data_IF_958686779701
#
_entry.id   IF_958686779701
#
_cell.length_a   1.000
_cell.length_b   1.000
_cell.length_c   1.000
_cell.angle_alpha   90.00
_cell.angle_beta   90.00
_cell.angle_gamma   90.00
#
_symmetry.space_group_name_H-M   'P 1'
#
loop_
_entity.id
_entity.type
_entity.pdbx_description
1 polymer ?
#
# COMPACT_ATOMS: atom_id res chain seq x y z
N UNK A 1 37.29 -21.15 11.88
CA UNK A 1 36.33 -20.44 10.46
C UNK A 1 36.01 -18.90 11.14
N UNK A 2 36.04 -17.74 10.69
CA UNK A 2 35.45 -16.50 11.41
C UNK A 2 34.20 -16.50 11.18
N UNK A 3 33.76 -16.09 12.49
CA UNK A 3 31.97 -15.74 12.62
C UNK A 3 31.85 -14.23 12.44
N UNK A 4 30.86 -13.84 12.03
CA UNK A 4 30.36 -12.81 12.16
C UNK A 4 29.99 -12.21 13.32
N UNK A 5 30.33 -11.28 14.10
CA UNK A 5 29.43 -10.77 15.26
C UNK A 5 29.28 -9.25 14.70
N UNK A 6 28.00 -8.84 14.77
CA UNK A 6 27.38 -7.50 15.45
C UNK A 6 26.75 -6.89 15.93
N UNK A 7 27.28 -5.55 16.28
CA UNK A 7 26.88 -5.12 17.75
C UNK A 7 26.01 -3.80 17.03
N UNK A 8 24.62 -3.72 17.60
CA UNK A 8 23.44 -2.86 17.40
C UNK A 8 24.29 -1.77 18.73
N UNK A 9 24.93 -0.42 18.52
CA UNK A 9 24.91 0.97 18.93
C UNK A 9 24.12 2.03 18.90
N UNK A 10 24.18 2.68 20.06
CA UNK A 10 23.65 4.08 20.20
C UNK A 10 24.79 5.12 19.38
N UNK A 11 24.33 6.31 18.79
CA UNK A 11 25.51 7.27 19.26
C UNK A 11 26.29 8.00 19.91
N UNK A 12 27.61 7.33 20.04
CA UNK A 12 28.12 7.93 21.02
C UNK A 12 27.68 7.41 22.45
N UNK A 13 27.25 6.41 22.23
CA UNK A 13 27.11 5.21 23.72
C UNK A 13 28.89 4.84 24.56
N UNK A 14 28.87 5.45 25.21
CA UNK A 14 30.65 4.78 25.88
C UNK A 14 30.61 3.36 26.29
N UNK A 15 29.00 2.98 26.31
CA UNK A 15 29.10 1.51 26.47
C UNK A 15 29.46 0.68 25.55
N UNK A 16 29.18 1.13 24.08
CA UNK A 16 29.79 0.27 22.76
C UNK A 16 31.10 -0.04 22.80
N UNK A 17 32.00 1.44 23.04
CA UNK A 17 33.60 1.30 23.26
C UNK A 17 33.65 -0.11 24.20
N UNK A 18 33.08 -0.12 25.61
CA UNK A 18 33.39 -1.11 26.30
C UNK A 18 33.38 -2.31 25.39
N UNK A 19 32.04 -2.96 25.54
CA UNK A 19 31.67 -4.11 24.12
C UNK A 19 32.28 -4.49 23.23
N UNK A 20 33.07 -3.47 22.47
CA UNK A 20 33.94 -3.11 21.29
C UNK A 20 35.69 -4.12 22.02
N UNK A 21 36.00 -3.02 22.85
CA UNK A 21 36.89 -3.62 23.50
C UNK A 21 37.37 -5.52 23.84
N UNK A 22 36.07 -5.48 24.63
CA UNK A 22 35.76 -7.17 25.18
C UNK A 22 35.98 -7.60 23.90
N UNK A 23 35.23 -7.59 22.74
CA UNK A 23 35.19 -8.58 21.18
C UNK A 23 36.62 -8.49 20.84
N UNK A 24 37.45 -7.36 20.86
CA UNK A 24 38.68 -7.51 20.72
C UNK A 24 39.28 -8.14 21.34
N UNK A 25 39.63 -8.32 22.57
CA UNK A 25 40.16 -9.35 23.59
C UNK A 25 39.39 -10.50 23.58
N UNK A 26 38.56 -10.87 23.02
CA UNK A 26 38.25 -12.25 22.90
C UNK A 26 38.07 -12.73 21.77
N UNK A 27 38.70 -11.91 20.53
CA UNK A 27 39.15 -12.40 18.96
C UNK A 27 40.43 -13.68 18.53
N UNK A 28 41.33 -13.80 20.25
CA UNK A 28 41.75 -15.24 19.62
C UNK A 28 41.07 -16.55 20.34
N UNK A 29 40.68 -16.35 21.34
CA UNK A 29 39.72 -17.31 21.52
C UNK A 29 38.26 -17.72 20.46
N UNK A 30 37.89 -16.66 20.12
CA UNK A 30 36.71 -16.90 19.27
C UNK A 30 36.75 -16.11 18.43
N UNK A 31 37.38 -16.54 17.13
CA UNK A 31 37.81 -16.13 16.23
C UNK A 31 36.14 -15.26 15.31
N UNK A 32 36.56 -14.06 15.12
CA UNK A 32 35.57 -13.13 14.46
C UNK A 32 35.84 -12.41 13.55
N UNK A 33 34.79 -11.19 12.87
CA UNK A 33 34.68 -10.28 12.00
C UNK A 33 33.73 -9.42 12.69
N UNK A 34 33.78 -8.17 13.09
CA UNK A 34 33.28 -7.54 14.07
C UNK A 34 32.78 -6.41 12.94
N UNK A 35 31.05 -6.43 13.02
CA UNK A 35 30.66 -5.30 12.62
C UNK A 35 29.81 -4.22 13.28
N UNK A 36 30.07 -3.22 13.69
CA UNK A 36 29.26 -1.96 14.30
C UNK A 36 27.72 -1.41 13.41
N UNK A 37 26.74 -1.69 14.40
CA UNK A 37 26.01 -0.55 13.49
C UNK A 37 25.45 0.09 14.65
N UNK A 38 25.40 1.22 13.78
CA UNK A 38 24.23 2.50 14.75
C UNK A 38 22.87 2.98 14.15
N UNK A 39 22.36 2.28 15.41
CA UNK A 39 20.98 2.47 15.34
C UNK A 39 19.93 3.56 14.99
N UNK A 40 20.26 4.78 15.18
CA UNK A 40 20.08 6.20 15.60
C UNK A 40 19.45 6.71 14.02
N UNK A 41 20.44 5.78 12.84
CA UNK A 41 20.31 6.26 11.60
C UNK A 41 18.89 6.26 11.01
N UNK A 42 18.38 4.55 11.57
CA UNK A 42 16.82 3.76 11.17
C UNK A 42 15.98 3.91 12.30
N UNK A 43 14.94 4.37 12.15
CA UNK A 43 13.63 4.33 13.23
C UNK A 43 13.38 2.93 13.41
N UNK A 44 13.68 1.76 12.58
CA UNK A 44 13.14 0.45 12.36
C UNK A 44 14.57 -0.04 13.12
N UNK A 45 15.40 -0.02 13.16
CA UNK A 45 16.93 -0.21 14.29
C UNK A 45 16.79 0.12 15.16
N UNK A 46 16.42 1.38 15.68
CA UNK A 46 16.08 2.34 17.05
C UNK A 46 14.79 1.28 17.94
N UNK A 47 13.77 0.87 17.14
CA UNK A 47 12.92 0.24 17.55
C UNK A 47 13.11 -1.02 18.25
N UNK A 48 13.71 -2.28 17.26
CA UNK A 48 14.40 -3.11 17.00
C UNK A 48 15.22 -3.10 18.63
N UNK A 49 15.84 -2.01 18.64
CA UNK A 49 17.55 -2.73 19.68
C UNK A 49 17.63 -1.81 20.54
N UNK A 50 16.63 -0.51 20.09
CA UNK A 50 16.99 0.91 21.17
C UNK A 50 16.93 0.75 22.44
N UNK A 51 15.85 0.06 22.74
CA UNK A 51 15.87 -0.14 24.58
C UNK A 51 16.96 -1.26 25.24
N UNK A 52 17.73 -2.12 24.42
CA UNK A 52 18.70 -2.86 25.29
C UNK A 52 20.06 -2.69 24.58
N UNK A 53 20.47 -1.42 23.48
CA UNK A 53 21.84 -1.31 23.47
C UNK A 53 22.42 -0.66 24.70
N UNK A 54 23.99 -1.04 24.53
CA UNK A 54 24.32 -2.11 23.14
C UNK A 54 23.67 -3.82 23.32
N UNK A 55 23.59 -3.91 22.09
CA UNK A 55 23.13 -5.55 21.51
C UNK A 55 24.04 -6.03 21.09
N UNK A 56 25.05 -7.21 21.39
CA UNK A 56 25.71 -7.88 20.54
C UNK A 56 24.93 -9.04 20.14
N UNK A 57 25.08 -9.31 18.74
CA UNK A 57 24.28 -10.41 17.78
C UNK A 57 25.36 -11.54 16.72
N UNK A 58 25.34 -12.67 17.59
CA UNK A 58 26.28 -13.48 16.98
C UNK A 58 25.15 -14.68 16.29
N UNK A 59 24.94 -15.06 14.86
CA UNK A 59 24.32 -16.26 14.49
C UNK A 59 22.57 -15.74 14.87
N UNK A 60 22.12 -16.93 15.57
CA UNK A 60 20.84 -16.60 16.03
C UNK A 60 20.65 -16.25 17.67
N UNK A 61 21.71 -15.86 18.07
CA UNK A 61 21.84 -15.26 19.39
C UNK A 61 22.39 -13.76 19.46
N UNK A 62 21.41 -13.16 20.75
CA UNK A 62 21.23 -11.95 21.17
C UNK A 62 21.79 -11.45 22.23
N UNK A 63 22.49 -10.64 22.61
CA UNK A 63 22.50 -10.87 24.23
C UNK A 63 22.97 -8.83 24.16
N UNK A 64 21.62 -8.49 24.88
CA UNK A 64 21.47 -7.46 25.09
C UNK A 64 22.02 -6.53 27.02
N UNK A 65 22.26 -5.47 26.84
CA UNK A 65 22.97 -4.66 28.09
C UNK A 65 21.50 -4.66 29.04
N UNK A 66 22.06 -4.96 30.02
CA UNK A 66 23.94 -5.05 30.99
C UNK A 66 24.18 -7.21 30.60
N UNK A 67 25.54 -6.77 30.32
CA UNK A 67 25.98 -7.81 30.56
C UNK A 67 27.44 -8.22 31.24
N UNK A 68 28.25 -9.51 31.50
CA UNK A 68 29.53 -9.11 31.60
C UNK A 68 30.17 -10.14 30.39
N UNK A 69 31.61 -10.52 31.04
CA UNK A 69 32.73 -10.87 29.80
C UNK A 69 32.45 -12.38 29.87
N UNK A 70 31.83 -13.06 31.05
CA UNK A 70 31.40 -14.54 31.15
C UNK A 70 29.69 -14.73 30.15
N UNK A 71 29.16 -13.85 30.25
CA UNK A 71 27.93 -13.90 29.18
C UNK A 71 28.02 -14.01 27.95
N UNK A 72 29.23 -12.65 27.58
CA UNK A 72 29.55 -12.61 26.27
C UNK A 72 30.16 -13.70 25.55
N UNK A 73 31.49 -14.30 26.52
CA UNK A 73 31.52 -15.99 26.04
C UNK A 73 31.08 -16.84 25.64
N UNK A 74 30.14 -17.33 27.00
CA UNK A 74 28.86 -17.78 26.46
C UNK A 74 28.39 -17.83 25.40
N UNK A 75 27.90 -17.20 24.77
CA UNK A 75 26.99 -16.23 23.42
C UNK A 75 28.04 -16.82 22.14
N UNK A 76 29.16 -16.40 22.75
CA UNK A 76 30.72 -16.45 21.42
C UNK A 76 30.50 -18.09 21.27
N UNK A 77 30.88 -18.69 22.40
CA UNK A 77 30.99 -20.12 22.66
C UNK A 77 29.72 -20.71 21.67
N UNK A 78 28.97 -20.80 22.31
CA UNK A 78 27.07 -21.37 21.75
C UNK A 78 27.60 -21.27 20.08
N UNK A 79 27.68 -20.23 19.75
CA UNK A 79 27.57 -19.84 18.12
C UNK A 79 28.47 -20.36 17.72
N UNK A 80 29.73 -20.17 18.53
CA UNK A 80 30.83 -21.37 17.69
C UNK A 80 30.29 -22.61 17.28
N UNK A 81 30.27 -23.64 18.39
CA UNK A 81 29.82 -24.39 18.66
C UNK A 81 29.14 -24.92 17.42
N UNK A 82 27.14 -24.27 17.62
CA UNK A 82 26.22 -24.26 16.51
C UNK A 82 26.85 -24.32 15.10
N UNK A 83 28.18 -23.13 14.84
CA UNK A 83 28.62 -23.11 13.61
C UNK A 83 29.47 -24.20 13.53
N UNK A 84 30.12 -24.67 13.80
CA UNK A 84 30.67 -25.95 13.77
C UNK A 84 30.33 -27.06 13.54
N UNK A 85 29.32 -27.41 14.32
CA UNK A 85 28.00 -28.16 13.99
C UNK A 85 27.42 -28.74 12.90
N UNK A 86 26.96 -27.40 12.72
CA UNK A 86 26.46 -27.42 10.83
C UNK A 86 26.99 -27.04 9.65
N UNK A 87 28.40 -27.07 10.26
CA UNK A 87 29.22 -27.46 9.09
C UNK A 87 29.75 -28.91 9.46
N UNK A 88 30.12 -29.08 10.30
CA UNK A 88 30.29 -30.53 9.95
C UNK A 88 29.71 -31.76 9.48
N UNK A 89 28.31 -31.23 9.96
CA UNK A 89 26.85 -31.95 9.35
C UNK A 89 26.57 -31.60 7.62
N UNK A 90 27.35 -30.82 6.90
CA UNK A 90 27.30 -30.48 5.36
C UNK A 90 25.86 -29.76 5.21
N UNK A 91 25.14 -28.94 5.99
CA UNK A 91 23.81 -28.39 5.68
C UNK A 91 24.34 -27.44 4.71
N UNK A 92 22.95 -27.84 3.80
CA UNK A 92 23.44 -27.35 2.35
C UNK A 92 22.50 -25.75 2.77
N UNK A 93 21.50 -25.77 3.62
CA UNK A 93 20.79 -24.91 3.91
C UNK A 93 21.35 -23.26 4.41
N UNK A 94 22.23 -23.74 5.77
CA UNK A 94 23.43 -23.17 6.21
C UNK A 94 24.30 -22.73 5.82
N UNK A 95 24.88 -23.06 4.29
CA UNK A 95 25.87 -22.78 3.87
C UNK A 95 25.26 -21.79 2.76
N UNK A 96 23.86 -21.66 2.10
CA UNK A 96 23.51 -20.95 1.50
C UNK A 96 23.07 -19.74 2.26
N UNK A 97 22.51 -19.91 3.61
CA UNK A 97 22.30 -18.67 4.24
C UNK A 97 23.67 -17.95 4.78
N UNK A 98 24.84 -18.44 4.93
CA UNK A 98 25.89 -17.43 4.93
C UNK A 98 26.24 -16.91 3.40
N UNK A 99 26.16 -17.58 2.47
CA UNK A 99 26.79 -17.11 1.16
C UNK A 99 25.66 -15.81 1.10
N UNK A 100 24.32 -15.93 0.91
CA UNK A 100 23.35 -14.93 0.91
C UNK A 100 23.70 -13.99 2.21
N UNK A 101 24.01 -13.96 3.44
CA UNK A 101 24.29 -12.50 3.73
C UNK A 101 25.29 -11.95 4.02
N UNK A 102 26.50 -12.64 3.10
CA UNK A 102 27.62 -11.93 2.76
C UNK A 102 28.05 -11.23 1.76
N UNK A 103 27.02 -11.01 0.90
CA UNK A 103 26.41 -10.33 -0.28
C UNK A 103 25.39 -9.53 -0.76
N UNK A 104 25.15 -8.23 -0.54
CA UNK A 104 23.74 -7.33 -0.93
C UNK A 104 23.72 -7.77 -2.50
N UNK A 105 22.81 -8.46 -2.37
CA UNK A 105 22.01 -8.79 -3.99
C UNK A 105 21.38 -7.38 -4.50
N UNK A 106 21.03 -7.64 -5.75
CA UNK A 106 20.49 -6.31 -6.47
C UNK A 106 19.04 -6.56 -6.24
N UNK A 107 18.34 -7.99 -5.93
CA UNK A 107 17.07 -8.26 -4.77
C UNK A 107 17.12 -7.21 -3.89
N UNK A 108 17.95 -7.34 -3.22
CA UNK A 108 18.03 -6.46 -2.04
C UNK A 108 18.46 -4.81 -1.83
N UNK A 109 19.12 -4.84 -3.04
CA UNK A 109 18.69 -3.27 -3.65
C UNK A 109 17.00 -2.28 -3.99
N UNK A 110 16.96 -3.49 -4.71
CA UNK A 110 15.47 -2.95 -5.06
C UNK A 110 14.35 -3.21 -4.42
N UNK A 111 14.43 -4.15 -3.01
CA UNK A 111 13.79 -4.14 -2.21
C UNK A 111 13.77 -2.78 -1.06
N UNK A 112 14.83 -2.47 -1.02
CA UNK A 112 15.16 -1.28 0.17
C UNK A 112 15.35 -0.30 -0.53
N UNK A 113 15.18 0.20 -2.17
CA UNK A 113 14.45 1.32 -2.88
C UNK A 113 12.94 1.28 -2.88
N UNK A 114 12.69 0.44 -2.88
CA UNK A 114 10.81 -0.23 -2.59
C UNK A 114 10.42 0.62 -0.99
N UNK A 115 10.86 -0.17 -0.06
CA UNK A 115 10.66 0.25 1.10
C UNK A 115 10.93 1.50 1.76
N UNK A 116 11.45 2.14 0.82
CA UNK A 116 11.95 3.98 1.00
C UNK A 116 10.50 4.95 0.22
N UNK A 117 10.35 4.05 -0.95
CA UNK A 117 9.46 4.89 -2.18
C UNK A 117 7.91 3.95 -2.50
N UNK A 118 7.46 3.02 -1.59
CA UNK A 118 6.48 2.39 -1.52
C UNK A 118 5.15 3.52 -1.89
N UNK A 119 4.94 4.19 -0.75
CA UNK A 119 3.97 5.20 -0.95
C UNK A 119 3.56 6.47 -2.01
N UNK A 120 4.83 7.01 -2.91
CA UNK A 120 4.55 7.85 -4.29
C UNK A 120 4.69 6.50 -4.99
N UNK A 121 4.50 4.98 -4.84
CA UNK A 121 4.44 4.24 -6.10
C UNK A 121 2.54 3.93 -6.04
N UNK A 122 2.12 3.81 -4.68
CA UNK A 122 0.95 3.31 -4.44
C UNK A 122 0.18 4.65 -4.58
N UNK A 123 0.59 5.90 -4.68
CA UNK A 123 -0.17 6.96 -4.52
C UNK A 123 -0.57 7.29 -5.96
N UNK A 124 0.62 7.29 -6.67
CA UNK A 124 0.96 7.11 -8.20
C UNK A 124 0.18 6.16 -8.85
N UNK A 125 0.25 5.11 -8.43
CA UNK A 125 -0.65 4.26 -9.22
C UNK A 125 -2.23 4.63 -9.34
N UNK A 126 -2.75 4.56 -7.95
CA UNK A 126 -4.11 5.50 -7.46
C UNK A 126 -4.65 6.45 -8.04
N UNK A 127 -3.17 7.37 -8.57
CA UNK A 127 -3.86 9.17 -8.95
C UNK A 127 -4.07 8.49 -10.46
N UNK A 128 -3.42 7.61 -10.72
CA UNK A 128 -3.52 7.31 -12.55
C UNK A 128 -5.13 6.85 -12.58
N UNK A 129 -5.47 5.20 -11.82
CA UNK A 129 -6.25 4.60 -11.36
C UNK A 129 -7.97 5.60 -11.74
N UNK A 130 -7.62 6.53 -10.50
CA UNK A 130 -8.96 7.29 -10.42
C UNK A 130 -8.92 8.80 -11.56
N UNK A 131 -7.89 9.49 -11.83
CA UNK A 131 -7.25 10.54 -12.63
C UNK A 131 -7.53 10.38 -14.04
N UNK A 132 -7.08 8.98 -14.73
CA UNK A 132 -6.90 8.94 -15.70
C UNK A 132 -8.58 9.18 -16.60
N UNK A 133 -9.33 8.42 -15.68
CA UNK A 133 -10.82 8.57 -16.11
C UNK A 133 -11.59 10.08 -16.29
N UNK A 134 -10.95 11.31 -15.88
CA UNK A 134 -11.43 12.42 -16.27
C UNK A 134 -10.29 13.00 -17.49
N UNK A 135 -9.48 12.52 -17.82
CA UNK A 135 -9.27 12.69 -19.08
C UNK A 135 -9.89 12.34 -20.51
N UNK A 136 -10.97 11.30 -20.30
CA UNK A 136 -11.68 11.03 -21.51
C UNK A 136 -12.92 12.13 -22.08
N UNK A 137 -13.56 12.76 -20.77
CA UNK A 137 -14.32 14.13 -21.70
C UNK A 137 -13.14 15.33 -21.48
N UNK A 138 -12.13 15.45 -21.11
CA UNK A 138 -11.51 16.69 -21.76
C UNK A 138 -11.09 16.04 -23.50
N UNK A 139 -10.09 15.11 -23.86
CA UNK A 139 -10.14 14.46 -25.05
C UNK A 139 -11.37 14.87 -25.41
N UNK A 140 -12.57 14.70 -25.25
CA UNK A 140 -13.63 14.44 -26.39
C UNK A 140 -14.46 15.99 -26.70
N UNK A 141 -14.05 16.66 -25.35
CA UNK A 141 -14.29 18.10 -25.61
C UNK A 141 -13.55 18.62 -26.82
N UNK A 142 -12.47 18.22 -26.41
CA UNK A 142 -11.29 18.87 -27.82
C UNK A 142 -10.89 18.15 -28.92
N UNK A 143 -11.99 17.24 -29.37
CA UNK A 143 -11.88 16.54 -30.31
C UNK A 143 -11.43 15.44 -30.54
N UNK A 144 -10.71 14.95 -29.68
CA UNK A 144 -9.42 13.72 -29.73
C UNK A 144 -10.32 12.77 -29.68
N UNK A 145 -11.59 12.47 -30.22
CA UNK A 145 -12.52 10.88 -30.04
C UNK A 145 -11.65 9.80 -30.30
N UNK A 146 -10.33 9.43 -30.62
CA UNK A 146 -10.16 8.41 -30.86
C UNK A 146 -9.26 7.61 -29.42
N UNK A 147 -8.30 8.87 -28.96
CA UNK A 147 -7.93 8.81 -27.87
C UNK A 147 -9.22 8.60 -26.41
N UNK A 148 -9.82 9.47 -26.47
CA UNK A 148 -11.04 9.37 -25.13
C UNK A 148 -11.50 8.12 -25.64
N UNK A 149 -11.84 7.26 -26.41
CA UNK A 149 -12.60 6.30 -26.59
C UNK A 149 -11.46 4.74 -26.19
N UNK A 150 -9.86 4.95 -26.50
CA UNK A 150 -9.34 4.27 -25.80
C UNK A 150 -9.19 4.07 -24.20
N UNK A 151 -9.63 5.21 -23.85
CA UNK A 151 -9.70 5.41 -22.36
C UNK A 151 -11.09 4.94 -21.77
N UNK A 152 -12.48 4.60 -22.31
CA UNK A 152 -13.54 4.44 -22.24
C UNK A 152 -13.28 2.89 -22.49
N UNK A 153 -13.05 2.28 -23.71
CA UNK A 153 -12.34 1.01 -23.41
C UNK A 153 -12.06 0.19 -22.72
N UNK A 154 -10.67 0.59 -21.66
CA UNK A 154 -10.07 0.49 -21.18
C UNK A 154 -10.32 -0.10 -19.44
N UNK A 155 -11.17 1.03 -19.47
CA UNK A 155 -12.10 0.95 -17.95
C UNK A 155 -13.12 0.26 -18.19
N UNK A 156 -14.29 0.15 -18.92
CA UNK A 156 -15.49 -0.30 -19.26
C UNK A 156 -15.68 -2.08 -18.60
N UNK A 157 -14.61 -2.59 -18.32
CA UNK A 157 -14.59 -4.25 -17.68
C UNK A 157 -14.56 -3.95 -16.37
N UNK A 158 -14.08 -2.39 -15.74
CA UNK A 158 -13.46 -1.86 -14.14
C UNK A 158 -14.95 -2.03 -13.91
N UNK A 159 -15.57 -1.24 -14.15
CA UNK A 159 -16.61 -0.18 -13.31
C UNK A 159 -18.08 -0.60 -14.45
N UNK A 160 -18.14 -1.09 -15.19
CA UNK A 160 -19.25 -1.02 -16.46
C UNK A 160 -19.74 0.20 -16.75
N UNK A 161 -18.92 1.44 -16.51
CA UNK A 161 -19.89 2.62 -16.55
C UNK A 161 -21.37 3.09 -16.88
N UNK A 162 -22.12 2.53 -15.87
CA UNK A 162 -23.27 2.69 -16.35
C UNK A 162 -23.40 4.89 -16.39
N UNK A 163 -24.30 4.91 -17.27
CA UNK A 163 -24.44 6.14 -17.72
C UNK A 163 -25.52 6.68 -16.33
N UNK A 164 -25.99 6.18 -15.31
CA UNK A 164 -27.00 6.64 -14.46
C UNK A 164 -26.26 6.61 -13.12
N UNK A 165 -24.97 6.36 -13.44
CA UNK A 165 -23.92 5.88 -12.29
C UNK A 165 -22.59 6.23 -12.02
N UNK A 166 -22.58 7.50 -13.66
CA UNK A 166 -21.17 8.38 -13.82
C UNK A 166 -21.96 9.85 -13.56
N UNK A 167 -20.00 10.48 -13.19
CA UNK A 167 -20.14 11.45 -13.57
C UNK A 167 -20.36 12.25 -15.04
N UNK A 168 -20.98 13.58 -15.22
CA UNK A 168 -20.48 14.22 -16.25
C UNK A 168 -19.95 15.35 -16.40
N UNK A 169 -18.89 16.11 -17.37
CA UNK A 169 -18.26 16.77 -17.47
C UNK A 169 -19.08 17.94 -18.59
N UNK A 170 -18.95 19.01 -18.35
CA UNK A 170 -19.27 19.89 -19.84
C UNK A 170 -20.54 20.08 -20.43
N UNK A 171 -21.28 19.20 -19.56
CA UNK A 171 -22.74 19.52 -19.61
C UNK A 171 -23.61 19.96 -18.56
N UNK A 172 -25.00 20.12 -18.89
CA UNK A 172 -25.97 20.86 -18.07
C UNK A 172 -26.33 20.33 -16.64
N UNK A 173 -26.02 19.28 -16.81
CA UNK A 173 -26.00 18.69 -15.56
C UNK A 173 -24.64 17.45 -15.05
N UNK A 174 -24.33 17.65 -13.82
CA UNK A 174 -23.21 16.46 -13.29
C UNK A 174 -23.11 14.85 -13.03
N UNK A 175 -24.44 14.89 -13.34
CA UNK A 175 -25.20 13.39 -13.26
C UNK A 175 -26.70 13.08 -13.74
N UNK A 176 -26.94 12.41 -14.58
CA UNK A 176 -28.46 11.48 -14.44
C UNK A 176 -28.94 10.19 -14.17
N UNK A 177 -29.28 10.70 -12.64
CA UNK A 177 -30.00 8.94 -12.12
C UNK A 177 -31.24 9.14 -12.22
N UNK A 178 -31.49 7.15 -12.21
CA UNK A 178 -32.77 7.10 -12.33
C UNK A 178 -33.35 7.54 -11.96
N UNK A 179 -35.34 7.52 -11.93
CA UNK A 179 -36.05 8.54 -11.48
C UNK A 179 -36.27 7.62 -9.94
N UNK A 180 -36.30 6.16 -10.15
CA UNK A 180 -36.33 5.43 -8.76
C UNK A 180 -35.30 5.64 -7.80
N UNK A 181 -34.14 6.74 -8.39
CA UNK A 181 -33.21 7.82 -7.21
C UNK A 181 -33.81 8.17 -6.09
N UNK A 182 -35.19 9.05 -7.14
CA UNK A 182 -35.97 9.93 -6.21
C UNK A 182 -35.02 11.63 -6.12
N UNK A 183 -34.46 11.65 -6.91
CA UNK A 183 -33.25 12.90 -6.93
C UNK A 183 -34.08 14.25 -7.70
N UNK A 184 -34.64 14.93 -6.52
CA UNK A 184 -35.03 16.41 -6.81
C UNK A 184 -34.42 17.74 -7.80
N UNK A 185 -35.02 17.94 -8.46
CA UNK A 185 -34.64 19.26 -8.88
C UNK A 185 -33.79 19.03 -10.37
N UNK A 186 -33.15 17.44 -10.86
CA UNK A 186 -32.65 16.83 -11.59
C UNK A 186 -33.46 16.11 -12.54
N UNK A 187 -33.11 16.48 -14.21
CA UNK A 187 -33.65 15.65 -15.23
C UNK A 187 -33.22 13.99 -14.72
N UNK A 188 -34.13 12.94 -14.70
CA UNK A 188 -33.56 11.90 -15.21
C UNK A 188 -33.14 11.55 -16.40
N UNK A 189 -32.38 10.05 -16.10
CA UNK A 189 -31.78 9.11 -17.01
C UNK A 189 -32.92 8.86 -18.01
N UNK A 190 -33.89 8.67 -17.55
CA UNK A 190 -34.92 8.04 -18.48
C UNK A 190 -35.80 9.18 -19.32
N UNK A 191 -35.56 10.20 -18.87
CA UNK A 191 -36.52 11.74 -19.07
C UNK A 191 -35.30 11.90 -20.49
N UNK A 192 -33.79 11.82 -19.99
CA UNK A 192 -32.78 12.15 -21.15
C UNK A 192 -33.09 11.12 -22.84
N UNK A 193 -32.94 10.82 -21.84
CA UNK A 193 -32.13 9.39 -23.00
C UNK A 193 -33.49 8.33 -23.99
N UNK A 194 -34.65 8.17 -23.15
CA UNK A 194 -35.84 7.16 -23.97
C UNK A 194 -35.41 6.33 -23.92
N UNK A 195 -34.60 5.90 -23.04
CA UNK A 195 -34.30 4.09 -23.09
C UNK A 195 -34.23 3.66 -21.64
N UNK A 196 -35.34 2.49 -21.69
CA UNK A 196 -35.13 1.53 -20.47
C UNK A 196 -33.97 1.34 -19.74
N UNK A 197 -33.69 1.40 -18.21
CA UNK A 197 -32.80 1.74 -17.18
C UNK A 197 -32.13 -0.11 -17.15
N UNK A 198 -33.21 -1.13 -18.00
CA UNK A 198 -32.94 -2.39 -17.92
C UNK A 198 -32.33 -2.43 -19.33
N UNK A 199 -32.10 -1.58 -20.30
CA UNK A 199 -31.00 -1.74 -21.24
C UNK A 199 -29.60 -1.67 -20.89
N UNK A 200 -28.83 -2.52 -20.20
CA UNK A 200 -27.14 -2.23 -19.60
C UNK A 200 -26.59 -2.16 -21.03
N UNK A 201 -26.54 -2.65 -22.32
CA UNK A 201 -25.53 -2.27 -23.20
C UNK A 201 -26.04 -0.48 -23.63
N UNK A 202 -26.86 -0.25 -23.73
CA UNK A 202 -26.77 1.34 -24.08
C UNK A 202 -26.09 1.97 -23.25
N UNK A 203 -26.67 1.94 -21.66
CA UNK A 203 -25.81 2.47 -20.72
C UNK A 203 -24.54 2.29 -20.63
N UNK A 204 -23.44 1.12 -20.91
CA UNK A 204 -22.39 1.05 -20.41
C UNK A 204 -21.43 2.09 -21.78
N UNK A 205 -22.19 1.86 -22.97
CA UNK A 205 -21.54 2.32 -24.26
C UNK A 205 -21.91 4.19 -24.35
N UNK A 206 -22.84 4.65 -24.50
CA UNK A 206 -22.82 5.97 -24.05
C UNK A 206 -21.70 6.63 -23.32
N UNK A 207 -21.01 7.47 -24.28
CA UNK A 207 -19.75 8.53 -23.54
C UNK A 207 -20.10 10.16 -23.77
N UNK A 208 -21.17 9.97 -23.79
CA UNK A 208 -21.57 11.53 -24.12
C UNK A 208 -20.68 11.95 -25.80
N UNK A 209 -20.03 11.49 -26.79
CA UNK A 209 -19.56 12.08 -27.96
C UNK A 209 -20.45 11.54 -28.59
N UNK A 210 -21.74 10.73 -28.46
CA UNK A 210 -22.67 10.74 -29.39
C UNK A 210 -23.04 11.93 -29.89
N UNK A 211 -24.40 12.09 -30.91
CA UNK A 211 -24.99 13.09 -31.41
C UNK A 211 -25.88 13.75 -30.13
N UNK A 212 -26.91 13.20 -29.41
CA UNK A 212 -27.31 13.52 -28.50
C UNK A 212 -26.27 14.11 -27.08
N UNK A 213 -25.35 14.09 -26.81
CA UNK A 213 -24.20 14.66 -25.86
C UNK A 213 -23.50 15.38 -26.52
N UNK A 214 -23.30 15.61 -27.80
CA UNK A 214 -22.19 16.21 -28.34
C UNK A 214 -22.74 17.67 -28.60
N UNK A 215 -21.52 18.30 -27.89
CA UNK A 215 -21.63 20.21 -27.61
C UNK A 215 -21.46 20.85 -26.20
N UNK A 216 -21.26 21.79 -26.05
CA UNK A 216 -21.28 22.68 -24.69
C UNK A 216 -22.62 22.56 -24.38
N UNK A 217 -23.14 22.74 -22.85
CA UNK A 217 -24.27 22.57 -22.62
C UNK A 217 -25.74 21.70 -23.53
N UNK A 218 -25.53 20.47 -23.65
CA UNK A 218 -26.10 19.28 -23.82
C UNK A 218 -25.82 18.73 -22.86
N UNK A 219 -25.81 16.90 -22.78
CA UNK A 219 -26.14 16.09 -21.99
C UNK A 219 -24.56 16.18 -21.47
N UNK A 220 -23.39 16.04 -21.93
CA UNK A 220 -21.93 16.68 -21.63
C UNK A 220 -21.21 15.23 -21.42
N UNK A 221 -20.05 15.19 -21.25
CA UNK A 221 -19.27 13.78 -21.85
C UNK A 221 -18.99 12.68 -20.19
N UNK A 222 -19.16 11.71 -20.41
CA UNK A 222 -19.16 10.66 -19.48
C UNK A 222 -17.87 10.48 -18.28
N UNK A 223 -17.75 10.69 -17.08
CA UNK A 223 -16.31 10.43 -16.87
C UNK A 223 -16.56 8.79 -16.76
N UNK A 224 -15.31 7.92 -17.29
CA UNK A 224 -14.96 6.72 -17.33
C UNK A 224 -15.16 5.46 -16.45
N UNK A 225 -15.48 6.32 -14.85
CA UNK A 225 -15.44 5.99 -13.72
C UNK A 225 -16.66 6.04 -13.41
N UNK A 226 -17.38 5.22 -12.00
CA UNK A 226 -18.66 5.33 -11.96
C UNK A 226 -18.40 6.41 -10.73
N UNK A 227 -19.11 7.16 -10.24
CA UNK A 227 -19.47 7.64 -9.10
C UNK A 227 -19.15 7.24 -7.85
N UNK A 228 -18.91 6.07 -7.15
CA UNK A 228 -18.81 5.24 -6.24
C UNK A 228 -17.52 5.30 -6.50
N UNK A 229 -17.05 4.57 -7.65
CA UNK A 229 -15.06 4.08 -7.95
C UNK A 229 -14.71 5.36 -7.40
N UNK A 230 -15.11 6.30 -8.37
CA UNK A 230 -14.16 8.11 -8.10
C UNK A 230 -14.37 8.19 -6.56
N UNK A 231 -15.34 7.68 -5.75
CA UNK A 231 -15.25 8.11 -4.40
C UNK A 231 -14.12 7.29 -3.54
N UNK A 232 -14.41 5.87 -4.33
CA UNK A 232 -13.73 5.18 -3.07
C UNK A 232 -11.73 5.46 -3.39
N UNK A 233 -11.49 5.84 -4.52
CA UNK A 233 -10.00 5.50 -4.77
C UNK A 233 -9.95 6.99 -4.99
N UNK A 234 -10.55 7.84 -4.90
CA UNK A 234 -10.83 9.62 -4.67
C UNK A 234 -9.94 10.00 -3.35
N UNK A 235 -11.10 9.22 -2.19
CA UNK A 235 -10.83 9.15 -0.52
C UNK A 235 -9.11 8.21 -0.41
N UNK A 236 -9.20 7.16 -1.07
CA UNK A 236 -8.25 6.14 -0.72
C UNK A 236 -7.27 7.54 -1.09
N UNK A 237 -6.24 7.73 -1.83
CA UNK A 237 -5.94 8.76 -2.79
C UNK A 237 -5.43 10.16 -1.32
N UNK A 238 -6.15 10.56 -1.02
CA UNK A 238 -6.14 11.47 -0.09
C UNK A 238 -5.89 11.15 0.87
N UNK A 239 -6.61 10.30 1.49
CA UNK A 239 -5.72 9.56 2.61
C UNK A 239 -4.32 9.63 3.00
N UNK A 240 -3.90 8.35 1.78
CA UNK A 240 -2.49 8.04 1.01
C UNK A 240 -1.71 9.19 0.92
N UNK A 241 -1.92 10.87 0.49
CA UNK A 241 -1.00 11.97 0.52
C UNK A 241 -1.56 12.06 2.19
N UNK A 242 -2.32 12.27 2.86
CA UNK A 242 -2.24 12.61 4.24
C UNK A 242 -0.86 11.91 4.96
N UNK A 243 -1.15 10.63 4.79
CA UNK A 243 -0.05 9.49 4.99
C UNK A 243 1.08 9.51 5.62
N UNK A 244 0.90 10.34 3.54
CA UNK A 244 2.54 10.72 3.12
C UNK A 244 3.17 11.84 3.84
N UNK A 245 2.38 12.89 4.04
CA UNK A 245 2.62 14.11 4.29
C UNK A 245 3.05 14.06 5.86
N UNK A 246 2.07 13.01 6.75
CA UNK A 246 2.52 13.45 8.27
C UNK A 246 3.60 12.35 8.70
N UNK A 247 3.82 12.10 7.65
CA UNK A 247 5.79 11.49 7.50
C UNK A 247 5.52 9.40 7.76
N UNK A 248 4.31 9.26 7.65
CA UNK A 248 3.56 7.65 7.53
C UNK A 248 3.33 7.42 8.90
N UNK A 249 3.51 8.81 10.07
CA UNK A 249 3.08 8.44 11.48
C UNK A 249 1.95 8.08 11.65
N UNK A 250 0.78 7.90 11.21
CA UNK A 250 -0.52 8.27 11.39
C UNK A 250 -0.84 6.43 11.85
N UNK A 251 -1.16 5.62 13.20
CA UNK A 251 -1.52 4.12 13.29
C UNK A 251 -2.83 3.60 12.49
N UNK A 252 -2.61 2.44 12.70
CA UNK A 252 -4.02 1.83 11.59
C UNK A 252 -4.70 1.91 12.68
N UNK A 253 -6.40 1.94 11.78
CA UNK A 253 -7.23 1.76 12.10
C UNK A 253 -7.46 0.43 12.74
N UNK A 254 -8.73 0.23 13.93
CA UNK A 254 -8.34 -1.12 14.58
C UNK A 254 -9.56 -1.92 13.16
N UNK A 255 -9.29 -2.28 13.15
CA UNK A 255 -9.79 -3.72 11.64
C UNK A 255 -11.90 -3.61 12.14
N UNK A 256 -12.41 -4.04 13.44
CA UNK A 256 -13.82 -3.73 13.60
C UNK A 256 -14.32 -2.08 13.14
N UNK A 257 -13.16 -1.19 13.40
CA UNK A 257 -13.70 0.29 12.97
C UNK A 257 -13.58 0.63 11.84
N UNK A 258 -12.70 -0.14 10.65
CA UNK A 258 -12.85 -0.03 8.93
C UNK A 258 -14.42 -1.01 8.63
N UNK A 259 -14.57 -1.84 9.54
CA UNK A 259 -15.64 -3.16 8.84
C UNK A 259 -16.94 -2.16 9.32
N UNK A 260 -17.49 -1.60 10.37
CA UNK A 260 -18.79 -0.33 10.66
C UNK A 260 -18.72 0.43 10.25
N UNK A 261 -17.59 1.54 10.05
CA UNK A 261 -17.58 2.80 8.89
C UNK A 261 -17.36 2.55 7.24
N UNK A 262 -16.52 1.59 7.31
CA UNK A 262 -15.92 1.25 5.91
C UNK A 262 -16.80 0.21 5.22
N UNK A 263 -16.96 -1.15 5.48
CA UNK A 263 -17.21 -2.19 4.70
C UNK A 263 -19.08 -2.25 5.02
N UNK A 264 -19.27 -1.85 6.05
CA UNK A 264 -20.97 -2.15 6.22
C UNK A 264 -21.50 -0.81 5.58
N UNK A 265 -21.43 -0.25 5.59
CA UNK A 265 -22.20 1.33 4.92
C UNK A 265 -22.33 1.25 3.43
N UNK A 266 -20.92 0.25 2.43
CA UNK A 266 -20.91 0.55 1.18
C UNK A 266 -21.84 -1.00 0.83
N UNK A 267 -21.27 -1.81 1.55
CA UNK A 267 -22.22 -3.16 1.62
C UNK A 267 -23.55 -3.14 1.82
N UNK A 268 -24.37 -2.23 2.40
CA UNK A 268 -25.84 -1.76 2.78
C UNK A 268 -25.83 -1.11 1.38
N UNK A 269 -25.55 -0.63 1.16
CA UNK A 269 -25.98 0.21 -0.05
C UNK A 269 -25.37 -0.47 -1.04
N UNK A 270 -24.14 -1.21 -1.30
CA UNK A 270 -24.56 -2.00 -2.54
C UNK A 270 -25.48 -3.11 -2.64
N UNK A 271 -25.61 -3.89 -1.96
CA UNK A 271 -26.52 -4.95 -1.92
C UNK A 271 -28.03 -4.76 -2.26
N UNK A 272 -28.53 -3.67 -1.29
CA UNK A 272 -29.95 -3.24 -1.55
C UNK A 272 -29.95 -2.58 -3.13
N UNK A 273 -28.97 -2.48 -3.52
CA UNK A 273 -29.13 -1.95 -5.21
C UNK A 273 -29.63 -3.10 -6.23
N UNK A 274 -28.90 -4.53 -6.00
CA UNK A 274 -29.01 -5.86 -6.55
C UNK A 274 -30.35 -6.14 -7.13
N UNK A 275 -31.80 -6.02 -6.53
CA UNK A 275 -32.99 -6.16 -6.93
C UNK A 275 -33.36 -5.39 -8.24
N UNK A 276 -32.78 -3.89 -8.55
CA UNK A 276 -33.28 -2.72 -9.19
C UNK A 276 -32.11 -3.19 -10.70
N UNK A 277 -30.90 -4.09 -10.53
CA UNK A 277 -30.07 -4.30 -11.72
C UNK A 277 -30.85 -5.46 -12.02
N UNK A 278 -31.06 -6.88 -11.80
CA UNK A 278 -31.07 -8.08 -12.05
C UNK A 278 -32.88 -8.42 -12.59
N UNK A 279 -33.08 -8.50 -13.75
CA UNK A 279 -34.37 -8.53 -14.25
C UNK A 279 -34.72 -9.80 -13.52
N UNK A 280 -34.10 -10.89 -13.10
CA UNK A 280 -34.91 -12.08 -12.76
C UNK A 280 -35.01 -11.57 -10.91
N UNK A 281 -34.30 -10.86 -10.00
CA UNK A 281 -35.10 -10.02 -9.11
C UNK A 281 -36.03 -9.16 -9.31
N UNK A 282 -36.05 -8.54 -10.40
CA UNK A 282 -37.49 -7.34 -10.75
C UNK A 282 -38.65 -7.70 -10.26
N UNK A 283 -38.93 -8.87 -9.35
CA UNK A 283 -40.26 -8.75 -8.90
C UNK A 283 -40.22 -8.38 -7.56
N UNK A 284 -38.99 -8.72 -6.87
CA UNK A 284 -38.90 -7.98 -5.56
C UNK A 284 -39.91 -7.26 -4.77
N UNK A 285 -40.13 -6.89 -3.79
CA UNK A 285 -41.41 -5.80 -3.38
C UNK A 285 -40.11 -4.47 -2.93
N UNK A 286 -38.89 -4.54 -3.25
CA UNK A 286 -37.99 -3.39 -3.09
C UNK A 286 -37.05 -2.89 -4.27
N UNK A 287 -37.70 -1.89 -4.66
CA UNK A 287 -36.65 -1.67 -5.82
C UNK A 287 -35.86 -0.44 -5.47
N UNK A 288 -34.67 -0.78 -5.21
CA UNK A 288 -33.81 0.45 -4.83
C UNK A 288 -32.79 1.13 -5.49
N UNK A 289 -32.69 2.11 -6.16
CA UNK A 289 -31.57 2.66 -6.76
C UNK A 289 -30.70 3.67 -5.97
N UNK A 290 -29.16 3.71 -5.68
CA UNK A 290 -28.77 4.48 -4.85
C UNK A 290 -28.91 5.97 -5.15
N UNK A 291 -28.58 7.03 -4.49
CA UNK A 291 -28.32 8.08 -5.07
C UNK A 291 -26.86 8.67 -5.25
N UNK A 292 -26.66 9.67 -6.08
CA UNK A 292 -25.14 9.77 -6.48
C UNK A 292 -24.40 10.30 -5.08
N UNK A 293 -25.14 11.07 -4.12
CA UNK A 293 -24.48 11.65 -2.73
C UNK A 293 -24.32 10.36 -1.97
N UNK A 294 -25.17 9.41 -1.74
CA UNK A 294 -24.82 8.28 -0.89
C UNK A 294 -24.09 7.21 -1.10
N UNK A 295 -23.50 7.10 -2.71
CA UNK A 295 -22.61 6.30 -3.45
C UNK A 295 -21.10 7.16 -3.03
N UNK A 296 -21.23 8.41 -3.04
CA UNK A 296 -20.28 8.97 -2.59
C UNK A 296 -19.73 9.06 -1.51
N UNK A 297 -21.03 9.62 -0.06
CA UNK A 297 -20.85 9.05 0.86
C UNK A 297 -19.93 7.60 1.50
N UNK A 298 -20.72 6.95 0.98
CA UNK A 298 -20.22 5.11 1.34
C UNK A 298 -19.14 4.80 0.77
N UNK A 299 -18.67 5.26 -0.73
CA UNK A 299 -17.31 5.27 -1.33
C UNK A 299 -16.44 6.14 -0.79
N UNK A 300 -16.34 7.38 -0.31
CA UNK A 300 -15.32 7.62 0.65
C UNK A 300 -15.28 7.29 1.42
N UNK A 301 -16.09 6.80 2.74
CA UNK A 301 -16.39 5.97 3.60
C UNK A 301 -14.91 5.06 3.59
N UNK A 302 -15.57 4.26 3.10
CA UNK A 302 -14.68 2.61 2.55
C UNK A 302 -13.46 2.96 1.82
N UNK A 303 -13.18 4.10 0.95
CA UNK A 303 -11.80 3.71 0.65
C UNK A 303 -11.27 4.85 1.85
N UNK A 304 -11.59 5.67 2.40
CA UNK A 304 -10.84 6.14 3.06
C UNK A 304 -10.36 5.51 4.43
N UNK A 305 -11.38 4.63 4.77
CA UNK A 305 -11.17 4.00 6.14
C UNK A 305 -10.11 2.66 5.55
N UNK A 306 -10.18 2.26 4.67
CA UNK A 306 -9.73 0.91 3.82
C UNK A 306 -7.80 1.69 3.82
N UNK A 307 -8.08 2.85 3.55
CA UNK A 307 -6.41 3.61 3.15
C UNK A 307 -6.01 3.56 5.07
N UNK A 308 -7.12 4.27 5.58
CA UNK A 308 -6.48 4.25 6.95
C UNK A 308 -5.80 2.48 7.66
N UNK A 309 -6.99 1.56 7.13
CA UNK A 309 -6.55 0.83 7.92
C UNK A 309 -4.90 0.35 7.50
N UNK A 310 -4.97 -0.19 5.79
CA UNK A 310 -3.83 -0.63 5.37
C UNK A 310 -2.77 0.24 5.43
N UNK A 311 -2.32 1.22 4.89
CA UNK A 311 -1.05 1.92 4.82
C UNK A 311 -0.26 2.02 5.81
N UNK A 312 -0.88 2.24 7.27
CA UNK A 312 0.17 1.91 8.38
C UNK A 312 0.78 0.71 8.77
N UNK A 313 -0.46 -0.33 8.03
CA UNK A 313 0.39 -1.71 8.21
C UNK A 313 1.10 -1.86 7.19
N UNK A 314 1.63 -1.41 5.87
CA UNK A 314 2.46 -1.55 5.34
C UNK A 314 3.34 -1.14 5.39
N UNK A 315 3.65 0.15 6.23
CA UNK A 315 4.57 0.88 6.70
C UNK A 315 4.88 0.08 7.87
N UNK A 316 4.51 -0.58 8.23
CA UNK A 316 5.13 -1.44 9.65
C UNK A 316 5.91 -2.42 9.22
N UNK A 317 5.39 -2.81 8.02
CA UNK A 317 6.17 -4.45 7.62
C UNK A 317 7.54 -3.88 6.43
N UNK A 318 7.29 -2.42 5.92
CA UNK A 318 8.38 -1.78 5.34
C UNK A 318 9.53 -1.37 5.87
N UNK A 319 9.21 -0.84 7.25
CA UNK A 319 9.78 -0.32 8.39
C UNK A 319 11.12 -1.51 8.86
N UNK A 320 10.44 -2.98 8.98
CA UNK A 320 11.30 -4.05 9.42
C UNK A 320 12.35 -4.09 7.85
N UNK A 321 11.79 -3.69 6.86
CA UNK A 321 12.30 -4.64 5.57
C UNK A 321 13.81 -3.49 5.68
N UNK A 322 13.32 -2.47 5.92
CA UNK A 322 14.56 -1.29 5.83
C UNK A 322 15.92 -1.33 6.80
N UNK A 323 14.83 -1.93 7.90
CA UNK A 323 16.04 -2.37 9.50
C UNK A 323 16.66 -3.07 8.99
N UNK A 324 15.91 -4.43 8.35
CA UNK A 324 16.91 -5.66 7.86
C UNK A 324 17.75 -5.51 6.72
N UNK A 325 17.53 -4.84 5.76
CA UNK A 325 18.03 -4.56 4.91
C UNK A 325 19.82 -3.64 4.99
N UNK A 326 18.87 -2.40 5.74
CA UNK A 326 19.90 -1.31 6.25
C UNK A 326 21.33 -2.36 6.95
N UNK A 327 20.93 -3.14 8.12
CA UNK A 327 21.62 -3.69 8.91
C UNK A 327 22.48 -4.32 7.93
N UNK A 328 21.79 -5.25 7.01
CA UNK A 328 22.74 -6.44 6.16
C UNK A 328 23.47 -5.39 5.12
N UNK A 329 23.77 -4.51 4.72
CA UNK A 329 23.96 -3.87 3.66
C UNK A 329 25.60 -3.08 4.65
N UNK A 330 25.37 -2.48 5.78
CA UNK A 330 26.62 -1.81 6.86
C UNK A 330 27.28 -3.14 7.36
N UNK A 331 26.71 -4.46 7.67
CA UNK A 331 27.96 -5.55 7.74
C UNK A 331 28.18 -5.64 6.89
N UNK A 332 27.41 -6.26 5.49
CA UNK A 332 28.45 -6.35 4.32
C UNK A 332 29.62 -5.49 4.04
N UNK A 333 29.42 -4.38 3.89
CA UNK A 333 30.50 -3.03 3.44
C UNK A 333 31.73 -3.57 4.94
N UNK A 334 31.12 -3.71 6.09
CA UNK A 334 32.37 -3.71 7.14
C UNK A 334 33.49 -4.35 7.05
N UNK A 335 32.37 -5.84 6.88
CA UNK A 335 33.57 -7.19 6.47
C UNK A 335 34.31 -7.32 5.35
N UNK A 336 34.08 -6.59 4.30
CA UNK A 336 34.37 -6.38 3.18
C UNK A 336 35.88 -5.45 3.06
N UNK A 337 35.07 -4.36 4.11
CA UNK A 337 36.67 -3.90 4.50
C UNK A 337 37.74 -4.28 5.45
N UNK A 338 37.33 -5.47 5.99
CA UNK A 338 38.59 -6.05 6.77
C UNK A 338 38.85 -7.27 6.12
N UNK A 339 38.88 -7.58 5.47
CA UNK A 339 39.36 -9.27 4.42
C UNK A 339 40.25 -8.51 3.15
#
# INVERSE_FOLDING_TARGET
MMMVVTVFVRQDDPAAERVVEMLHRLSNDYPHKLAVVIIDQDEGLKEAYGKDAPVVQVGPYRLGSPFDEQRLRVTLGAALDRARHLNAVGDESYSKRIQRGRKVSSADRISLWLSHRYMLLINLFIFLYVGLPFFAPVLALNGLTAPAKVLYTIYSPLCHQLTFRSWFLFGMQPYYPRSLAEVQNMATYEQLFNVSPADLAFARQFTGMEEIGYGAGRIGYKVALCQRDVAIYGSLLAFGLIFSLTGRKIKSLPWYLWIIFGLVPIGIDGFSQLPSLLSFLSELPVLRESNPILRTITGVLFGGTTGWYLFPMIEESMRETRALLTQKQTVVSQIQSQG
#
